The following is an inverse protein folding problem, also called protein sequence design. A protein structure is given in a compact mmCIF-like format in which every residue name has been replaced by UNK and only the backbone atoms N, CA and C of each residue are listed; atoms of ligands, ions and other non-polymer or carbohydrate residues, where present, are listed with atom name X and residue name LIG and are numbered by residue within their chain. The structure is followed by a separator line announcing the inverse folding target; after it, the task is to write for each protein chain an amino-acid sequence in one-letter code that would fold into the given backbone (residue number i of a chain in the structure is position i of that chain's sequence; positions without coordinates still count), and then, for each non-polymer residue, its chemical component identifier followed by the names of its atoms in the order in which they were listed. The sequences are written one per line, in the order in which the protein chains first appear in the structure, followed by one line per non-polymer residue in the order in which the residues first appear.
data_IF_823665375643
#
_entry.id   IF_823665375643
#
_cell.length_a   1.000
_cell.length_b   1.000
_cell.length_c   1.000
_cell.angle_alpha   90.00
_cell.angle_beta   90.00
_cell.angle_gamma   90.00
#
_symmetry.space_group_name_H-M   'P 1'
#
loop_
_entity.id
_entity.type
_entity.pdbx_description
1 polymer ?
#
# COMPACT_ATOMS: atom_id res chain seq x y z
N UNK A 1 -64.46 -20.86 -43.10
CA UNK A 1 -65.02 -20.72 -44.39
C UNK A 1 -64.10 -19.52 -44.72
N UNK A 2 -63.41 -19.60 -45.44
CA UNK A 2 -63.37 -19.54 -46.77
C UNK A 2 -63.45 -17.61 -47.07
N UNK A 3 -62.31 -17.40 -47.93
CA UNK A 3 -61.32 -17.33 -48.96
C UNK A 3 -60.89 -16.21 -49.46
N UNK A 4 -59.53 -15.75 -49.60
CA UNK A 4 -58.84 -15.79 -51.03
C UNK A 4 -59.39 -14.94 -51.98
N UNK A 5 -58.63 -14.18 -53.09
CA UNK A 5 -58.07 -13.97 -53.79
C UNK A 5 -58.37 -12.19 -54.38
N UNK A 6 -57.56 -11.60 -54.34
CA UNK A 6 -56.62 -10.97 -55.58
C UNK A 6 -57.22 -10.63 -56.91
N UNK A 7 -56.27 -9.68 -57.44
CA UNK A 7 -56.09 -9.14 -58.59
C UNK A 7 -56.22 -7.69 -58.81
N UNK A 8 -54.52 -7.30 -59.87
CA UNK A 8 -54.03 -6.45 -61.11
C UNK A 8 -55.03 -5.11 -61.22
N UNK A 9 -54.72 -4.21 -61.47
CA UNK A 9 -53.62 -3.99 -63.26
C UNK A 9 -53.57 -2.55 -62.64
N UNK A 10 -52.41 -2.31 -63.42
CA UNK A 10 -51.87 -0.67 -64.57
C UNK A 10 -51.22 0.62 -63.57
N UNK A 11 -50.05 0.37 -63.68
CA UNK A 11 -49.08 0.87 -65.00
C UNK A 11 -48.76 2.35 -64.97
N UNK A 12 -47.83 2.69 -64.78
CA UNK A 12 -47.14 4.12 -65.11
C UNK A 12 -45.88 3.75 -65.37
N UNK A 13 -45.07 3.60 -66.39
CA UNK A 13 -43.75 3.42 -66.78
C UNK A 13 -43.07 5.32 -66.53
N UNK A 14 -41.55 4.65 -65.84
CA UNK A 14 -40.74 5.77 -66.37
C UNK A 14 -39.17 5.33 -65.89
N UNK A 15 -38.37 5.20 -66.94
CA UNK A 15 -37.03 4.82 -67.20
C UNK A 15 -36.50 5.62 -66.27
N UNK A 16 -35.32 4.67 -65.34
CA UNK A 16 -33.92 5.36 -65.08
C UNK A 16 -33.13 4.27 -65.21
N UNK A 17 -31.78 4.69 -65.67
CA UNK A 17 -30.80 4.47 -65.82
C UNK A 17 -29.74 3.62 -64.93
N UNK A 18 -29.72 2.54 -65.28
CA UNK A 18 -28.01 1.78 -64.53
C UNK A 18 -27.05 2.54 -64.55
N UNK A 19 -26.68 2.93 -62.84
CA UNK A 19 -25.87 3.13 -62.11
C UNK A 19 -25.22 3.04 -61.62
N UNK A 20 -24.13 1.73 -61.63
CA UNK A 20 -23.34 1.30 -60.74
C UNK A 20 -23.14 2.06 -59.49
N UNK A 21 -23.38 1.67 -58.26
CA UNK A 21 -22.96 1.90 -56.72
C UNK A 21 -22.08 1.48 -56.51
N UNK A 22 -20.96 1.93 -56.46
CA UNK A 22 -19.79 1.71 -55.95
C UNK A 22 -20.18 1.82 -54.36
N UNK A 23 -20.51 0.59 -53.40
CA UNK A 23 -20.15 0.57 -52.15
C UNK A 23 -18.63 1.44 -51.86
N UNK A 24 -18.74 2.55 -50.92
CA UNK A 24 -17.89 2.93 -50.12
C UNK A 24 -17.97 2.75 -49.01
N UNK A 25 -17.55 2.12 -48.38
CA UNK A 25 -17.25 1.44 -47.13
C UNK A 25 -16.96 2.53 -45.86
N UNK A 26 -17.68 2.82 -45.39
CA UNK A 26 -17.87 3.89 -44.40
C UNK A 26 -17.20 3.29 -43.10
N UNK A 27 -15.72 3.54 -43.13
CA UNK A 27 -14.68 3.15 -42.27
C UNK A 27 -15.41 4.67 -41.09
N UNK A 28 -16.28 4.62 -39.90
CA UNK A 28 -16.26 4.53 -38.71
C UNK A 28 -15.15 4.63 -38.27
N UNK A 29 -14.05 5.44 -38.60
CA UNK A 29 -12.88 5.81 -37.23
C UNK A 29 -13.67 6.24 -36.21
N UNK A 30 -13.31 5.60 -35.28
CA UNK A 30 -13.71 5.87 -33.77
C UNK A 30 -12.50 6.64 -33.44
N UNK A 31 -12.91 8.12 -33.28
CA UNK A 31 -11.72 8.69 -32.96
C UNK A 31 -11.16 8.14 -31.73
N UNK A 32 -9.61 8.26 -31.64
CA UNK A 32 -8.79 7.98 -30.59
C UNK A 32 -8.88 9.17 -29.24
N UNK A 33 -8.34 8.44 -28.21
CA UNK A 33 -8.35 9.95 -26.91
C UNK A 33 -6.89 10.76 -28.05
N UNK A 34 -5.72 10.45 -28.56
CA UNK A 34 -5.09 11.01 -29.35
C UNK A 34 -5.81 12.42 -30.02
N UNK A 35 -6.50 11.45 -30.73
CA UNK A 35 -7.36 12.16 -31.99
C UNK A 35 -8.25 13.69 -31.32
N UNK A 36 -8.84 13.20 -29.72
CA UNK A 36 -9.44 14.08 -28.79
C UNK A 36 -8.74 14.93 -28.72
N UNK A 37 -7.21 15.35 -28.43
CA UNK A 37 -6.29 16.07 -27.71
C UNK A 37 -5.81 17.03 -29.00
N UNK A 38 -4.75 16.30 -29.71
CA UNK A 38 -4.32 16.48 -31.07
C UNK A 38 -4.85 17.77 -31.82
N UNK A 39 -5.69 19.01 -31.22
CA UNK A 39 -6.45 19.65 -31.80
C UNK A 39 -6.21 20.35 -32.95
N UNK A 40 -4.82 20.95 -33.07
CA UNK A 40 -4.11 21.21 -34.17
C UNK A 40 -3.97 20.45 -35.50
N UNK A 41 -4.58 19.41 -34.86
CA UNK A 41 -4.17 18.24 -36.34
C UNK A 41 -2.45 17.76 -36.48
N UNK A 42 -1.53 18.08 -35.71
CA UNK A 42 -0.12 18.09 -36.16
C UNK A 42 0.11 16.42 -36.44
N UNK A 43 -0.52 15.74 -35.89
CA UNK A 43 -0.13 14.32 -34.69
C UNK A 43 0.48 14.48 -34.02
N UNK A 44 1.03 15.11 -33.23
CA UNK A 44 1.78 15.26 -32.23
C UNK A 44 0.72 16.02 -30.91
N UNK A 45 1.52 15.59 -29.92
CA UNK A 45 0.37 16.43 -28.43
C UNK A 45 1.52 17.35 -27.55
N UNK A 46 0.78 18.51 -27.86
CA UNK A 46 2.01 19.53 -26.90
C UNK A 46 1.08 19.21 -25.10
N UNK A 47 2.52 20.28 -24.41
CA UNK A 47 1.79 19.96 -22.81
C UNK A 47 0.49 20.95 -22.61
N UNK A 48 0.24 21.96 -23.32
CA UNK A 48 -1.11 22.81 -23.47
C UNK A 48 -2.73 22.07 -24.36
N UNK A 49 -2.45 21.32 -25.08
CA UNK A 49 -2.86 20.18 -25.51
C UNK A 49 -3.80 19.28 -24.52
N UNK A 50 -2.47 18.63 -23.84
CA UNK A 50 -3.29 17.80 -22.63
C UNK A 50 -4.14 18.48 -21.59
N UNK A 51 -5.46 17.32 -21.08
CA UNK A 51 -6.42 17.73 -20.14
C UNK A 51 -5.59 18.20 -18.94
N UNK A 52 -6.39 18.64 -18.12
CA UNK A 52 -5.18 19.30 -16.60
C UNK A 52 -5.02 18.16 -15.79
N UNK A 53 -5.69 16.89 -16.02
CA UNK A 53 -5.12 15.69 -15.12
C UNK A 53 -4.27 14.44 -15.89
N UNK A 54 -3.95 14.75 -17.60
CA UNK A 54 -2.91 14.25 -17.92
C UNK A 54 -1.37 15.01 -18.01
N UNK A 55 -1.52 16.56 -17.70
CA UNK A 55 -0.46 17.31 -17.93
C UNK A 55 0.77 16.43 -16.79
N UNK A 56 0.74 16.17 -15.73
CA UNK A 56 1.62 15.97 -14.83
C UNK A 56 2.15 14.39 -15.35
N UNK A 57 1.87 13.96 -16.21
CA UNK A 57 2.50 12.69 -17.40
C UNK A 57 2.82 12.84 -18.30
N UNK A 58 3.34 14.25 -19.07
CA UNK A 58 3.67 14.89 -20.21
C UNK A 58 5.04 14.18 -20.14
N UNK A 59 5.87 14.40 -19.23
CA UNK A 59 7.25 14.43 -19.36
C UNK A 59 7.84 12.85 -19.34
N UNK A 60 6.74 12.30 -18.95
CA UNK A 60 6.75 10.51 -19.08
C UNK A 60 6.27 9.44 -20.25
N UNK A 61 5.74 10.65 -20.78
CA UNK A 61 4.85 9.89 -22.28
C UNK A 61 5.92 10.51 -23.65
N UNK A 62 6.48 11.55 -23.29
CA UNK A 62 7.75 12.22 -24.34
C UNK A 62 9.08 11.50 -23.81
N UNK A 63 9.01 10.64 -24.78
CA UNK A 63 10.37 9.57 -24.31
C UNK A 63 11.55 10.18 -25.09
N UNK A 64 11.58 10.93 -26.08
CA UNK A 64 12.66 10.94 -26.76
C UNK A 64 13.17 12.65 -26.32
N UNK A 65 12.29 12.96 -25.35
CA UNK A 65 12.15 14.35 -25.04
C UNK A 65 12.45 15.50 -26.31
N UNK A 66 11.45 15.45 -27.36
CA UNK A 66 11.40 16.16 -28.10
C UNK A 66 10.59 17.54 -27.99
N UNK A 67 9.79 17.51 -26.70
CA UNK A 67 9.07 18.78 -26.08
C UNK A 67 7.15 18.21 -26.87
N UNK A 68 7.07 17.16 -27.48
CA UNK A 68 5.87 16.26 -27.86
C UNK A 68 5.54 14.91 -27.51
N UNK A 69 4.38 14.53 -27.31
CA UNK A 69 4.19 12.94 -27.80
C UNK A 69 3.60 12.84 -28.86
N UNK A 70 4.45 11.99 -29.91
CA UNK A 70 4.01 11.30 -31.09
C UNK A 70 2.77 10.21 -30.53
N UNK A 71 2.68 9.61 -31.78
CA UNK A 71 1.55 8.71 -31.39
C UNK A 71 1.55 7.11 -30.94
N UNK A 72 2.58 7.41 -31.44
CA UNK A 72 3.96 5.96 -31.01
C UNK A 72 4.15 6.01 -29.51
N UNK A 73 4.73 7.58 -28.65
CA UNK A 73 5.01 7.65 -27.84
C UNK A 73 3.53 7.46 -27.14
N UNK A 74 2.33 7.74 -27.34
CA UNK A 74 1.35 7.61 -26.46
C UNK A 74 0.66 6.20 -26.36
N UNK A 75 1.12 5.45 -27.78
CA UNK A 75 0.49 4.34 -27.61
C UNK A 75 1.40 3.62 -26.97
N UNK A 76 2.82 3.81 -26.62
CA UNK A 76 3.87 3.03 -25.67
C UNK A 76 3.42 3.19 -24.26
N UNK A 77 2.74 4.49 -23.99
CA UNK A 77 2.99 5.46 -22.49
C UNK A 77 1.49 4.39 -22.13
N UNK A 78 0.36 3.86 -22.88
CA UNK A 78 -0.52 3.70 -22.78
C UNK A 78 -0.93 2.20 -22.66
N UNK A 79 0.48 1.52 -23.63
CA UNK A 79 0.46 -0.20 -23.15
C UNK A 79 1.07 -0.65 -21.93
N UNK A 80 2.07 0.51 -21.81
CA UNK A 80 2.92 0.42 -20.10
C UNK A 80 1.86 0.79 -19.15
N UNK A 81 0.98 1.99 -19.24
CA UNK A 81 0.21 2.04 -18.39
C UNK A 81 -0.56 0.75 -18.13
N UNK A 82 -1.52 0.40 -19.48
CA UNK A 82 -2.04 -0.70 -19.58
C UNK A 82 -1.68 -1.86 -18.55
N UNK A 83 -0.29 -2.43 -18.75
CA UNK A 83 0.37 -3.40 -18.56
C UNK A 83 0.54 -3.26 -16.98
N UNK A 84 0.98 -2.16 -16.46
CA UNK A 84 0.63 -1.74 -14.77
C UNK A 84 -0.52 -1.95 -14.74
N UNK A 85 -1.76 -1.83 -15.24
CA UNK A 85 -3.01 -2.06 -14.64
C UNK A 85 -3.35 -3.34 -14.72
N UNK A 86 -2.85 -4.22 -16.22
CA UNK A 86 -2.52 -5.74 -15.88
C UNK A 86 -1.86 -6.34 -15.41
N UNK A 87 -0.89 -6.34 -14.75
CA UNK A 87 -0.24 -6.64 -13.39
C UNK A 87 -1.28 -6.56 -12.32
N UNK A 88 -2.48 -5.92 -12.34
CA UNK A 88 -3.32 -6.19 -11.32
C UNK A 88 -4.12 -7.14 -11.90
N UNK A 89 -3.97 -7.90 -12.82
CA UNK A 89 -4.46 -8.98 -13.41
C UNK A 89 -4.06 -10.40 -12.64
N UNK A 90 -3.04 -10.59 -12.16
CA UNK A 90 -2.78 -11.32 -10.90
C UNK A 90 -4.42 -11.45 -9.77
N UNK A 91 -4.22 -9.92 -9.59
CA UNK A 91 -5.84 -9.43 -8.50
C UNK A 91 -7.28 -10.10 -9.21
N UNK A 92 -6.96 -11.08 -10.07
CA UNK A 92 -8.47 -11.41 -10.53
C UNK A 92 -8.66 -12.50 -10.61
N UNK A 93 -7.48 -13.14 -10.21
CA UNK A 93 -7.43 -14.63 -9.74
C UNK A 93 -7.47 -14.99 -8.31
N UNK A 94 -7.30 -14.18 -7.08
CA UNK A 94 -7.23 -13.90 -6.06
C UNK A 94 -8.60 -13.56 -5.51
N UNK A 95 -9.64 -12.82 -6.04
CA UNK A 95 -10.50 -12.19 -5.51
C UNK A 95 -11.64 -13.19 -5.63
N UNK A 96 -11.70 -14.63 -5.87
CA UNK A 96 -12.33 -15.27 -5.70
C UNK A 96 -12.63 -16.43 -4.29
N UNK A 97 -10.96 -16.07 -3.72
CA UNK A 97 -10.95 -16.67 -2.24
C UNK A 97 -11.40 -15.57 -0.96
N UNK A 98 -11.01 -14.43 -1.49
CA UNK A 98 -11.41 -13.00 -0.14
C UNK A 98 -12.13 -12.67 -0.59
N UNK A 99 -12.96 -11.88 0.32
CA UNK A 99 -14.00 -10.77 0.46
C UNK A 99 -13.77 -9.95 0.90
N UNK A 100 -13.38 -8.71 -0.12
CA UNK A 100 -12.98 -7.77 0.56
C UNK A 100 -14.10 -6.65 0.66
N UNK A 101 -14.13 -5.80 2.02
CA UNK A 101 -15.17 -4.65 2.23
C UNK A 101 -14.11 -3.29 2.44
N UNK A 102 -14.34 -2.76 1.41
CA UNK A 102 -13.37 -1.45 1.14
C UNK A 102 -13.91 -0.01 2.37
N UNK A 103 -13.08 0.48 2.64
CA UNK A 103 -13.75 2.20 2.88
C UNK A 103 -14.01 1.88 4.14
N UNK A 104 -13.88 1.41 5.10
CA UNK A 104 -14.65 1.30 6.61
C UNK A 104 -14.41 1.74 7.54
N UNK A 105 -15.04 3.37 7.83
CA UNK A 105 -14.35 4.42 8.68
C UNK A 105 -13.55 3.82 10.19
N UNK A 106 -13.03 4.21 10.88
CA UNK A 106 -12.76 3.74 11.99
C UNK A 106 -12.74 4.60 13.09
N UNK A 107 -12.23 5.92 12.49
CA UNK A 107 -12.36 7.23 13.88
C UNK A 107 -13.15 8.23 13.98
N UNK A 108 -14.86 8.09 13.34
CA UNK A 108 -15.57 8.90 13.70
C UNK A 108 -15.20 10.28 13.24
N UNK A 109 -14.97 9.88 11.65
CA UNK A 109 -13.99 11.60 11.10
C UNK A 109 -15.10 11.38 9.43
N UNK A 110 -15.08 12.30 8.64
CA UNK A 110 -15.28 12.34 7.31
C UNK A 110 -14.05 12.16 6.54
N UNK A 111 -12.99 12.64 7.27
CA UNK A 111 -11.18 12.07 6.42
C UNK A 111 -11.63 10.88 6.07
N UNK A 112 -11.16 10.33 4.54
CA UNK A 112 -11.29 9.76 3.80
C UNK A 112 -10.10 8.55 4.29
N UNK A 113 -8.90 8.80 4.88
CA UNK A 113 -7.98 8.16 5.02
C UNK A 113 -7.88 7.59 6.42
N UNK A 114 -9.13 7.98 7.38
CA UNK A 114 -9.40 7.34 8.40
C UNK A 114 -10.56 5.97 8.88
N UNK A 115 -9.85 5.08 7.44
CA UNK A 115 -10.83 4.09 7.05
C UNK A 115 -9.83 3.21 6.70
N UNK A 116 -10.25 1.82 6.71
CA UNK A 116 -9.64 0.50 6.57
C UNK A 116 -10.48 -0.52 5.55
N UNK A 117 -9.57 -1.32 4.65
CA UNK A 117 -9.93 -2.23 4.07
C UNK A 117 -10.14 -3.54 4.95
N UNK A 118 -11.00 -4.42 4.86
CA UNK A 118 -11.68 -5.08 5.66
C UNK A 118 -11.25 -7.03 4.61
N UNK A 119 -10.19 -7.65 4.93
CA UNK A 119 -9.93 -8.87 4.08
C UNK A 119 -10.67 -9.92 4.70
N UNK A 120 -11.61 -10.59 3.99
CA UNK A 120 -12.16 -11.68 4.71
C UNK A 120 -12.16 -13.36 3.72
N UNK A 121 -11.61 -14.04 4.29
CA UNK A 121 -10.91 -15.37 3.45
C UNK A 121 -12.57 -15.96 3.63
N UNK A 122 -13.17 -16.64 2.41
CA UNK A 122 -14.55 -16.92 2.44
C UNK A 122 -14.09 -18.55 2.90
N UNK A 123 -12.88 -19.65 2.36
CA UNK A 123 -12.67 -20.71 3.24
C UNK A 123 -11.93 -20.48 4.43
N UNK A 124 -12.65 -20.28 5.65
CA UNK A 124 -12.02 -20.16 6.97
C UNK A 124 -11.58 -21.06 7.44
N UNK A 125 -10.33 -21.34 7.90
CA UNK A 125 -10.08 -22.58 8.97
C UNK A 125 -11.12 -22.77 10.37
N UNK A 126 -11.48 -21.86 10.84
CA UNK A 126 -11.79 -21.10 12.00
C UNK A 126 -12.96 -20.38 12.08
N UNK A 127 -14.51 -20.34 12.70
CA UNK A 127 -15.35 -19.17 13.21
C UNK A 127 -14.44 -17.93 13.32
N UNK A 128 -13.42 -17.59 14.46
CA UNK A 128 -12.81 -16.76 15.13
C UNK A 128 -11.73 -17.03 14.60
N UNK A 129 -10.67 -16.14 14.05
CA UNK A 129 -9.20 -16.12 13.28
C UNK A 129 -8.38 -14.90 13.99
N UNK A 130 -7.42 -15.04 14.21
CA UNK A 130 -6.26 -13.97 14.42
C UNK A 130 -6.79 -12.89 13.14
N UNK A 131 -6.33 -11.52 13.80
CA UNK A 131 -5.94 -10.53 12.56
C UNK A 131 -4.51 -10.52 12.24
N UNK A 132 -4.14 -10.28 11.07
CA UNK A 132 -3.07 -9.58 10.35
C UNK A 132 -3.35 -8.29 9.59
N UNK A 133 -2.69 -7.37 10.01
CA UNK A 133 -3.06 -5.95 9.83
C UNK A 133 -1.81 -5.51 8.85
N UNK A 134 -1.70 -4.93 7.88
CA UNK A 134 -0.53 -4.13 7.12
C UNK A 134 -0.98 -2.57 7.20
N UNK A 135 -0.14 -1.96 7.41
CA UNK A 135 0.43 -0.35 6.98
C UNK A 135 1.10 0.04 6.36
N UNK A 136 0.66 0.88 4.98
CA UNK A 136 1.57 1.22 3.89
C UNK A 136 2.56 2.11 4.31
N UNK A 137 3.63 2.27 3.15
CA UNK A 137 4.87 3.74 3.22
C UNK A 137 4.55 4.59 2.41
N UNK A 138 5.66 5.21 2.71
CA UNK A 138 5.52 6.69 1.61
C UNK A 138 5.85 7.57 2.61
N UNK A 139 6.72 7.19 2.98
CA UNK A 139 7.43 8.80 3.49
C UNK A 139 6.42 9.46 4.87
N UNK A 140 5.61 8.90 5.20
CA UNK A 140 4.17 9.81 5.58
C UNK A 140 3.29 10.62 4.83
N UNK A 141 3.72 10.66 3.55
CA UNK A 141 3.68 11.90 2.67
C UNK A 141 2.40 11.33 1.70
N UNK A 142 2.81 10.43 1.10
CA UNK A 142 2.27 9.72 0.07
C UNK A 142 1.19 8.14 0.47
N UNK A 143 0.68 7.68 -0.10
CA UNK A 143 0.51 5.90 -0.16
C UNK A 143 -1.47 5.97 0.31
N UNK A 144 -1.77 4.70 0.45
CA UNK A 144 -3.21 4.39 1.04
C UNK A 144 -3.13 3.00 1.64
N UNK A 145 -4.28 2.95 1.73
CA UNK A 145 -4.93 1.05 2.55
C UNK A 145 -4.90 0.50 1.03
N UNK A 146 -5.24 0.62 0.05
CA UNK A 146 -5.57 -0.25 -1.10
C UNK A 146 -3.90 -0.96 -1.02
N UNK A 147 -3.07 -0.57 -0.76
CA UNK A 147 -1.52 -1.32 -0.64
C UNK A 147 -1.55 -2.27 -0.17
N UNK A 148 -2.10 -2.77 0.70
CA UNK A 148 -2.48 -3.68 1.75
C UNK A 148 -3.41 -4.79 1.04
N UNK A 149 -4.32 -4.50 0.47
CA UNK A 149 -4.94 -5.73 -0.23
C UNK A 149 -4.10 -6.52 -1.61
N UNK A 150 -2.94 -6.04 -1.69
CA UNK A 150 -2.25 -7.30 -2.68
C UNK A 150 -1.22 -7.74 -1.48
N UNK A 151 -0.54 -6.72 -0.39
CA UNK A 151 0.56 -7.55 0.41
C UNK A 151 0.13 -8.03 1.45
N UNK A 152 -1.35 -8.55 2.06
CA UNK A 152 -1.88 -9.25 2.84
C UNK A 152 -2.22 -11.14 2.52
N UNK A 153 -2.51 -11.24 0.75
CA UNK A 153 -2.80 -12.06 0.21
C UNK A 153 -1.81 -13.09 0.40
N UNK A 154 -0.63 -13.52 0.63
CA UNK A 154 0.39 -14.46 0.84
C UNK A 154 -0.36 -15.14 2.12
N UNK A 155 -0.49 -14.06 3.14
CA UNK A 155 -1.00 -14.64 4.12
C UNK A 155 -2.57 -15.06 4.35
N UNK A 156 -3.33 -14.65 3.67
CA UNK A 156 -5.06 -14.91 3.76
C UNK A 156 -5.15 -16.38 3.30
N UNK A 157 -4.20 -17.00 2.15
CA UNK A 157 -4.39 -17.86 1.25
C UNK A 157 -4.57 -19.06 2.29
N UNK A 158 -4.04 -19.07 3.21
CA UNK A 158 -4.22 -20.54 3.62
C UNK A 158 -5.49 -20.52 4.63
N UNK A 159 -6.33 -19.19 4.45
CA UNK A 159 -7.93 -19.29 5.39
C UNK A 159 -7.71 -19.14 6.99
N UNK A 160 -6.38 -18.72 7.57
CA UNK A 160 -5.84 -18.69 9.06
C UNK A 160 -6.64 -17.34 9.61
N UNK A 161 -6.67 -16.20 8.70
CA UNK A 161 -6.31 -14.58 9.47
C UNK A 161 -7.19 -14.42 8.89
N UNK A 162 -7.75 -13.00 9.21
CA UNK A 162 -8.57 -12.10 8.66
C UNK A 162 -7.67 -10.76 8.51
N UNK A 163 -7.60 -10.30 7.50
CA UNK A 163 -6.79 -9.31 6.24
C UNK A 163 -7.35 -7.67 7.11
N UNK A 164 -6.49 -7.11 7.22
CA UNK A 164 -6.51 -5.49 7.76
C UNK A 164 -6.01 -4.82 7.11
N UNK A 165 -6.09 -3.81 5.78
CA UNK A 165 -5.76 -2.78 5.64
C UNK A 165 -5.74 -1.40 6.23
N UNK A 166 -5.37 -0.53 7.00
CA UNK A 166 -5.48 0.14 7.62
C UNK A 166 -4.99 1.80 6.66
N UNK A 167 -5.98 3.09 6.64
CA UNK A 167 -5.15 4.12 6.20
C UNK A 167 -4.50 5.04 7.51
N UNK A 168 -3.93 6.11 6.60
CA UNK A 168 -3.59 7.21 8.10
C UNK A 168 -3.86 8.19 7.40
N UNK A 169 -3.64 9.45 7.90
CA UNK A 169 -3.47 10.66 7.84
C UNK A 169 -2.27 11.28 7.50
N UNK A 170 -1.71 11.80 6.30
CA UNK A 170 -0.51 11.78 5.44
C UNK A 170 -0.31 13.35 6.13
N UNK A 171 1.87 13.46 6.55
CA UNK A 171 2.28 14.57 7.08
C UNK A 171 1.91 16.13 6.65
N UNK A 172 0.92 16.01 5.44
CA UNK A 172 1.01 17.23 4.46
C UNK A 172 -0.63 17.29 5.35
N UNK A 173 -1.42 16.74 5.57
CA UNK A 173 -3.08 16.68 6.22
C UNK A 173 -2.64 17.54 7.90
N UNK A 174 -1.68 16.44 9.08
CA UNK A 174 -1.89 16.43 9.54
C UNK A 174 -0.07 16.33 10.32
N UNK A 175 -0.02 16.75 11.50
CA UNK A 175 2.03 16.23 11.86
C UNK A 175 1.60 15.40 12.90
N UNK A 176 2.96 15.05 13.29
CA UNK A 176 2.79 14.17 14.55
C UNK A 176 2.26 14.63 15.35
N UNK A 177 1.61 13.21 16.49
CA UNK A 177 1.16 12.22 16.49
C UNK A 177 0.14 11.39 15.53
N UNK A 178 -0.55 12.45 14.94
CA UNK A 178 -2.08 12.23 14.32
C UNK A 178 -2.06 10.85 13.42
N UNK A 179 -0.35 10.24 13.40
CA UNK A 179 -0.53 9.29 12.39
C UNK A 179 -0.67 7.96 13.10
N UNK A 180 0.08 8.06 14.50
CA UNK A 180 0.12 7.18 15.69
C UNK A 180 -1.27 7.15 16.12
N UNK A 181 -2.16 8.30 16.33
CA UNK A 181 -3.31 7.88 17.02
C UNK A 181 -4.57 7.25 15.60
N UNK A 182 -4.46 7.71 14.86
CA UNK A 182 -5.20 7.23 13.51
C UNK A 182 -4.77 5.57 13.75
N UNK A 183 -3.67 4.89 13.79
CA UNK A 183 -3.25 3.41 13.66
C UNK A 183 -3.90 2.84 14.73
N UNK A 184 -3.55 3.62 16.25
CA UNK A 184 -4.04 3.40 17.28
C UNK A 184 -5.90 2.60 17.69
N UNK A 185 -5.90 4.13 17.17
CA UNK A 185 -7.83 4.10 16.74
C UNK A 185 -8.41 3.18 16.07
N UNK A 186 -7.87 2.81 14.60
CA UNK A 186 -7.77 1.53 14.04
C UNK A 186 -7.80 0.22 14.72
N UNK A 187 -6.71 -0.04 15.68
CA UNK A 187 -6.77 -1.44 16.28
C UNK A 187 -7.84 -1.34 17.29
N UNK A 188 -8.29 -0.44 17.86
CA UNK A 188 -9.52 -0.40 18.86
C UNK A 188 -10.77 -0.63 18.29
N UNK A 189 -10.90 -0.36 17.10
CA UNK A 189 -11.85 -0.37 15.99
C UNK A 189 -11.95 -1.86 15.56
N UNK A 190 -11.12 -2.60 15.18
CA UNK A 190 -10.33 -3.73 15.26
C UNK A 190 -11.22 -4.61 16.41
N UNK A 191 -10.72 -4.76 17.53
CA UNK A 191 -10.89 -5.15 18.49
C UNK A 191 -12.66 -4.70 19.18
N UNK A 192 -12.97 -3.73 19.11
CA UNK A 192 -14.13 -3.43 19.13
C UNK A 192 -15.34 -3.99 18.30
N UNK A 193 -14.86 -3.94 17.11
CA UNK A 193 -15.46 -4.77 16.03
C UNK A 193 -15.60 -6.43 15.71
N UNK A 194 -14.80 -6.89 17.15
CA UNK A 194 -13.83 -8.40 16.42
C UNK A 194 -15.32 -9.27 16.03
N UNK A 195 -16.35 -9.21 17.14
CA UNK A 195 -17.53 -10.05 17.05
C UNK A 195 -18.11 -10.01 16.19
N UNK A 196 -17.75 -9.04 14.83
CA UNK A 196 -19.30 -8.98 13.77
C UNK A 196 -18.03 -9.20 12.67
N UNK A 197 -16.74 -9.71 13.17
CA UNK A 197 -16.00 -9.60 11.50
C UNK A 197 -15.13 -11.11 12.33
N UNK A 198 -15.27 -12.18 13.19
CA UNK A 198 -14.98 -13.29 13.39
C UNK A 198 -13.40 -13.08 13.32
N UNK A 199 -12.90 -12.36 14.11
CA UNK A 199 -11.58 -11.73 14.96
C UNK A 199 -11.43 -12.20 15.96
N UNK A 200 -10.17 -12.73 16.69
CA UNK A 200 -9.50 -12.94 17.63
C UNK A 200 -9.05 -11.00 18.32
N UNK A 201 -9.30 -10.61 19.48
CA UNK A 201 -9.27 -9.31 19.83
C UNK A 201 -7.53 -9.52 20.62
N UNK A 202 -7.53 -11.11 21.04
CA UNK A 202 -6.38 -11.04 22.07
C UNK A 202 -4.95 -11.39 20.78
N UNK A 203 -5.23 -11.40 19.57
CA UNK A 203 -4.22 -11.90 18.04
C UNK A 203 -4.20 -11.18 17.09
N UNK A 204 -3.66 -10.08 17.28
CA UNK A 204 -2.83 -8.74 16.47
C UNK A 204 -1.72 -9.10 16.15
N UNK A 205 -1.65 -9.49 14.63
CA UNK A 205 -0.27 -8.53 14.18
C UNK A 205 -0.62 -7.86 13.59
N UNK A 206 0.88 -7.04 13.27
CA UNK A 206 0.80 -5.60 12.59
C UNK A 206 1.96 -5.98 11.63
N UNK A 207 2.46 -5.61 10.31
CA UNK A 207 3.19 -5.42 9.77
C UNK A 207 3.33 -4.15 8.71
N UNK A 208 4.48 -3.88 8.58
CA UNK A 208 4.43 -2.29 7.61
C UNK A 208 6.14 -1.98 7.01
N UNK A 209 5.62 -1.37 6.07
CA UNK A 209 7.11 -0.96 4.70
C UNK A 209 7.21 0.31 5.58
N UNK A 210 8.83 0.63 5.50
CA UNK A 210 9.48 1.97 5.31
C UNK A 210 8.43 3.07 6.52
N UNK A 211 7.63 4.06 6.25
CA UNK A 211 7.12 4.93 7.06
C UNK A 211 6.13 3.64 8.15
N UNK A 212 5.14 3.12 7.20
CA UNK A 212 4.47 1.90 7.76
C UNK A 212 5.57 1.14 8.86
N UNK A 213 6.79 0.99 8.24
CA UNK A 213 7.24 0.10 9.65
C UNK A 213 7.67 0.81 10.67
N UNK A 214 8.10 1.98 10.48
CA UNK A 214 8.01 2.91 11.46
C UNK A 214 6.35 2.92 12.33
N UNK A 215 5.70 3.21 11.67
CA UNK A 215 4.17 2.91 12.49
C UNK A 215 3.59 1.73 13.35
N UNK A 216 4.21 0.27 12.54
CA UNK A 216 4.17 -0.62 13.15
C UNK A 216 5.26 -0.75 14.17
N UNK A 217 6.50 -0.05 14.62
CA UNK A 217 7.33 -0.32 15.31
C UNK A 217 6.60 0.65 16.85
N UNK A 218 6.22 1.67 16.43
CA UNK A 218 5.40 2.57 17.26
C UNK A 218 4.60 2.04 17.77
N UNK A 219 3.31 1.22 17.25
CA UNK A 219 2.55 0.03 17.69
C UNK A 219 2.76 -0.53 18.67
N UNK A 220 4.21 -1.09 18.49
CA UNK A 220 4.95 -2.18 19.15
C UNK A 220 5.17 -1.90 20.77
N UNK A 221 6.22 -0.66 20.54
CA UNK A 221 6.69 -0.17 21.28
C UNK A 221 5.88 1.22 22.41
N UNK A 222 4.80 1.51 21.81
CA UNK A 222 3.81 2.69 22.88
C UNK A 222 2.64 1.85 23.47
N UNK A 223 2.17 0.70 23.26
CA UNK A 223 1.04 0.27 23.73
C UNK A 223 0.59 0.71 24.95
N UNK A 224 1.23 0.72 25.80
CA UNK A 224 0.82 1.61 27.27
C UNK A 224 1.45 2.95 27.43
N UNK A 225 1.95 3.51 26.02
CA UNK A 225 2.37 5.07 25.99
C UNK A 225 0.80 6.02 26.14
N UNK A 226 0.09 6.93 27.30
CA UNK A 226 -0.86 7.51 27.36
C UNK A 226 -1.23 8.37 26.20
N UNK A 227 0.07 9.07 26.20
CA UNK A 227 0.42 10.62 25.49
C UNK A 227 0.32 10.05 24.04
N UNK A 228 0.71 8.98 23.27
CA UNK A 228 0.22 8.59 22.00
C UNK A 228 -0.98 7.71 21.67
N UNK A 229 -1.84 7.89 22.59
CA UNK A 229 -3.03 6.97 22.67
C UNK A 229 -4.06 7.47 21.64
N UNK A 230 -4.23 8.59 21.72
CA UNK A 230 -4.95 9.74 20.77
C UNK A 230 -6.59 9.45 21.41
N UNK A 231 -7.90 10.17 20.84
CA UNK A 231 -8.87 10.01 21.20
C UNK A 231 -10.28 9.52 20.18
N UNK A 232 -9.70 9.19 19.14
CA UNK A 232 -10.14 9.02 17.59
C UNK A 232 -10.90 7.82 17.81
N UNK A 233 -12.40 7.81 17.39
CA UNK A 233 -13.00 6.89 17.06
C UNK A 233 -14.00 6.39 17.98
N UNK A 234 -15.04 5.90 18.13
CA UNK A 234 -15.60 5.55 19.28
C UNK A 234 -15.81 4.53 20.09
N UNK A 235 -14.34 3.49 19.51
CA UNK A 235 -14.00 2.54 21.10
C UNK A 235 -13.06 2.97 21.71
N UNK A 236 -12.80 3.63 22.38
CA UNK A 236 -11.64 4.91 22.91
C UNK A 236 -11.27 3.82 24.52
N UNK A 237 -11.94 2.97 24.99
CA UNK A 237 -11.98 2.42 26.12
C UNK A 237 -11.11 1.23 25.61
N UNK A 238 -11.19 0.56 24.48
CA UNK A 238 -10.70 -0.64 23.86
C UNK A 238 -8.94 -0.05 24.09
N UNK A 239 -8.38 -1.62 24.49
CA UNK A 239 -6.70 -1.60 24.10
C UNK A 239 -6.56 -1.13 22.80
N UNK A 240 -5.09 -0.49 22.23
CA UNK A 240 -4.51 -0.56 21.39
C UNK A 240 -3.28 -1.37 20.90
N UNK A 241 -2.74 -2.17 22.37
CA UNK A 241 -2.03 -3.33 21.99
C UNK A 241 -1.86 -4.31 21.32
N UNK A 242 -0.90 -4.98 20.85
CA UNK A 242 -0.38 -6.01 19.63
C UNK A 242 -0.27 -6.87 19.59
N UNK A 243 -0.38 -7.99 19.20
CA UNK A 243 0.54 -9.34 19.77
C UNK A 243 1.88 -9.50 19.51
N UNK A 244 2.21 -9.02 17.72
CA UNK A 244 3.46 -8.71 16.97
C UNK A 244 3.64 -7.78 16.15
N UNK A 245 4.80 -7.67 16.10
CA UNK A 245 4.98 -6.61 14.66
C UNK A 245 6.17 -7.33 13.55
N UNK A 246 6.12 -6.84 12.39
CA UNK A 246 6.58 -6.84 11.14
C UNK A 246 7.01 -5.77 10.97
N UNK A 247 8.56 -5.34 11.22
CA UNK A 247 8.90 -4.07 11.00
C UNK A 247 9.90 -3.99 9.41
N UNK A 248 9.27 -3.81 8.16
CA UNK A 248 10.08 -4.04 7.11
C UNK A 248 10.81 -2.33 6.86
N UNK A 249 12.16 -2.28 6.81
CA UNK A 249 13.32 -1.27 6.33
C UNK A 249 12.03 -0.39 7.24
N UNK A 250 11.86 -0.35 8.11
CA UNK A 250 10.85 1.02 9.13
C UNK A 250 11.80 1.88 9.67
N UNK A 251 11.84 2.97 9.58
CA UNK A 251 12.66 4.15 10.67
C UNK A 251 12.55 3.82 11.96
N UNK A 252 13.36 4.16 12.90
CA UNK A 252 13.44 4.10 14.51
C UNK A 252 13.79 4.65 15.52
N UNK A 253 14.75 5.62 14.90
CA UNK A 253 15.72 6.53 15.67
C UNK A 253 15.61 7.47 14.36
N UNK A 254 15.23 8.53 14.48
CA UNK A 254 15.07 9.82 13.86
C UNK A 254 15.91 10.53 13.67
N UNK A 255 16.55 10.93 14.96
CA UNK A 255 17.67 12.14 15.19
C UNK A 255 19.07 11.21 14.48
N UNK A 256 18.92 9.84 14.59
CA UNK A 256 20.50 8.98 14.26
C UNK A 256 20.48 8.51 12.58
N UNK A 257 19.16 8.94 12.16
CA UNK A 257 19.16 8.87 10.32
C UNK A 257 20.10 9.45 9.68
N UNK A 258 21.02 10.62 9.96
CA UNK A 258 21.49 11.46 9.13
C UNK A 258 23.26 11.13 9.37
N UNK A 259 23.14 9.60 10.46
CA UNK A 259 24.93 9.61 10.68
C UNK A 259 24.95 8.37 9.91
N UNK A 260 23.94 8.18 8.85
CA UNK A 260 24.22 6.81 7.69
C UNK A 260 23.90 7.15 6.56
N UNK A 261 24.74 6.64 5.43
CA UNK A 261 24.54 7.33 4.53
C UNK A 261 23.44 6.57 3.65
N UNK A 262 22.84 8.28 3.03
CA UNK A 262 21.05 8.17 2.57
C UNK A 262 20.95 8.79 0.95
N UNK A 263 20.29 8.94 0.16
CA UNK A 263 19.81 10.14 -0.76
C UNK A 263 18.96 10.76 -0.49
N UNK A 264 18.60 10.78 1.09
CA UNK A 264 17.50 11.69 1.41
C UNK A 264 18.74 12.61 2.24
N UNK A 265 18.64 13.80 2.73
CA UNK A 265 18.74 14.31 3.73
C UNK A 265 17.98 14.53 4.56
N UNK A 266 17.75 13.84 5.44
CA UNK A 266 17.02 13.75 6.82
C UNK A 266 17.03 14.54 7.90
N UNK A 267 17.86 15.12 7.81
CA UNK A 267 18.01 16.72 8.83
C UNK A 267 17.39 17.70 8.42
N UNK A 268 16.98 17.74 6.91
CA UNK A 268 16.74 18.96 5.75
C UNK A 268 15.37 19.31 6.88
N UNK A 269 14.76 20.49 6.23
CA UNK A 269 13.08 20.91 7.15
C UNK A 269 12.32 20.50 5.91
N UNK A 270 12.71 19.87 4.89
CA UNK A 270 11.91 19.35 3.32
C UNK A 270 11.69 17.94 3.80
N UNK A 271 12.72 16.82 4.46
CA UNK A 271 12.55 15.20 4.98
C UNK A 271 11.31 14.79 5.27
N UNK A 272 11.13 13.78 4.72
CA UNK A 272 10.10 13.10 4.77
C UNK A 272 9.82 13.28 7.00
N UNK A 273 10.51 12.86 7.30
CA UNK A 273 10.57 13.23 9.10
C UNK A 273 10.48 14.79 9.33
N UNK A 274 10.94 15.58 8.71
CA UNK A 274 11.14 16.98 9.17
C UNK A 274 9.41 16.95 9.19
N UNK A 275 9.19 16.96 7.95
CA UNK A 275 7.24 17.33 7.27
C UNK A 275 6.45 16.25 8.73
N UNK A 276 7.44 15.39 9.10
CA UNK A 276 5.73 14.44 9.83
C UNK A 276 5.90 15.05 11.21
N UNK A 277 7.35 15.96 11.61
CA UNK A 277 6.93 16.29 13.08
C UNK A 277 6.59 17.89 12.92
N UNK A 278 6.40 18.54 11.95
CA UNK A 278 6.22 20.23 11.77
C UNK A 278 7.05 20.75 11.91
N UNK A 279 8.76 20.45 11.35
CA UNK A 279 9.91 21.09 11.43
C UNK A 279 11.30 20.28 11.31
N UNK A 280 12.15 21.07 11.30
CA UNK A 280 13.68 20.41 10.84
C UNK A 280 14.24 19.06 12.26
N UNK A 281 14.42 18.16 12.01
CA UNK A 281 14.77 17.25 12.94
C UNK A 281 15.51 18.15 14.74
N UNK A 282 16.79 18.39 14.08
CA UNK A 282 18.20 19.14 14.83
C UNK A 282 17.10 20.35 15.67
N UNK A 283 16.46 20.84 15.05
CA UNK A 283 15.69 21.95 15.80
C UNK A 283 14.41 21.49 16.80
N UNK A 284 13.77 20.66 16.13
CA UNK A 284 12.52 19.69 16.74
C UNK A 284 12.95 18.48 17.46
N UNK A 285 13.77 18.15 18.10
CA UNK A 285 14.77 17.34 18.59
C UNK A 285 13.56 16.29 19.36
N UNK A 286 12.82 16.81 20.16
CA UNK A 286 11.73 16.45 21.45
C UNK A 286 10.64 15.77 20.51
N UNK A 287 10.15 16.26 19.79
CA UNK A 287 8.88 15.65 18.86
C UNK A 287 9.79 14.75 17.92
N UNK A 288 11.05 15.10 17.80
CA UNK A 288 11.89 14.14 17.19
C UNK A 288 11.92 12.67 17.81
N UNK A 289 12.05 12.60 18.90
CA UNK A 289 12.53 11.86 19.80
C UNK A 289 11.21 11.29 20.52
N UNK A 290 10.02 11.87 20.41
CA UNK A 290 8.54 11.62 20.75
C UNK A 290 8.05 10.87 19.55
N UNK A 291 8.64 10.91 18.22
CA UNK A 291 8.31 10.20 16.78
C UNK A 291 9.14 9.03 16.84
N UNK A 292 9.92 8.36 17.14
CA UNK A 292 10.95 7.29 17.74
C UNK A 292 10.40 6.10 18.33
N UNK A 293 10.72 4.77 17.60
CA UNK A 293 9.79 4.44 18.73
C UNK A 293 10.87 3.49 19.43
N UNK A 294 12.32 3.66 18.82
CA UNK A 294 13.72 3.41 19.95
C UNK A 294 13.03 3.61 21.62
N UNK A 295 12.51 5.22 21.75
CA UNK A 295 12.58 5.78 23.07
C UNK A 295 11.44 5.05 23.90
N UNK A 296 10.77 4.27 23.40
CA UNK A 296 9.17 3.85 24.10
C UNK A 296 9.80 2.14 24.50
N UNK A 297 10.73 1.83 23.83
CA UNK A 297 11.14 0.34 24.26
C UNK A 297 11.27 0.12 25.66
N UNK A 298 10.19 -1.04 26.01
CA UNK A 298 10.86 -1.44 27.16
C UNK A 298 10.11 -3.30 26.97
N UNK A 299 10.95 -3.93 28.78
CA UNK A 299 11.03 -5.55 28.60
C UNK A 299 9.27 -6.12 28.11
N UNK A 300 7.95 -4.98 28.24
CA UNK A 300 7.00 -5.64 27.79
C UNK A 300 6.41 -5.53 26.76
N UNK A 301 7.28 -5.24 25.86
CA UNK A 301 6.92 -5.27 24.49
C UNK A 301 6.87 -6.40 23.85
N UNK A 302 5.73 -6.63 22.98
CA UNK A 302 6.04 -7.87 21.97
C UNK A 302 6.61 -8.06 20.61
N UNK A 303 6.65 -9.60 20.37
CA UNK A 303 7.71 -9.87 19.73
C UNK A 303 7.77 -9.12 18.25
N UNK A 304 9.49 -9.13 17.89
CA UNK A 304 9.45 -8.22 16.59
C UNK A 304 9.98 -9.76 15.67
N UNK A 305 9.72 -9.10 14.01
CA UNK A 305 10.90 -9.24 13.08
C UNK A 305 10.82 -8.16 12.02
N UNK A 306 12.28 -8.08 11.84
CA UNK A 306 12.73 -6.79 11.05
C UNK A 306 12.82 -7.79 9.66
N UNK A 307 12.76 -6.89 8.91
CA UNK A 307 13.45 -6.92 7.35
C UNK A 307 14.05 -6.12 6.57
N UNK A 308 15.68 -5.47 6.38
CA UNK A 308 16.28 -4.74 5.93
C UNK A 308 16.91 -4.98 5.07
N UNK A 309 17.21 -4.29 3.80
CA UNK A 309 17.94 -4.42 2.76
C UNK A 309 19.36 -3.45 3.14
N UNK A 310 20.75 -4.09 3.15
CA UNK A 310 22.09 -2.85 3.45
C UNK A 310 22.25 -2.08 2.32
N UNK A 311 21.64 -2.51 1.14
CA UNK A 311 22.24 -1.11 0.13
C UNK A 311 20.98 -0.09 0.50
N UNK A 312 20.08 -0.13 1.24
CA UNK A 312 18.59 0.79 1.80
C UNK A 312 19.53 2.09 1.51
N UNK A 313 18.68 2.90 0.24
CA UNK A 313 19.46 4.32 -0.03
C UNK A 313 18.26 5.28 0.77
N UNK A 314 17.16 4.96 0.73
CA UNK A 314 16.06 6.02 1.48
C UNK A 314 16.35 5.62 2.70
N UNK A 315 16.05 4.49 3.73
CA UNK A 315 16.38 4.54 5.23
C UNK A 315 17.86 3.57 5.38
N UNK A 316 18.65 4.28 6.63
CA UNK A 316 19.13 3.62 6.39
C UNK A 316 19.41 2.17 7.50
N UNK A 317 19.98 0.94 6.83
CA UNK A 317 20.13 -0.21 7.86
C UNK A 317 19.57 -0.12 9.02
N UNK A 318 21.24 0.92 9.37
CA UNK A 318 20.90 0.77 10.67
C UNK A 318 19.66 1.05 11.95
N UNK A 319 19.11 1.76 11.05
CA UNK A 319 17.51 1.75 11.77
C UNK A 319 16.61 0.79 12.44
N UNK A 320 16.89 -0.48 11.52
CA UNK A 320 16.61 -1.78 11.88
C UNK A 320 17.92 -2.56 13.10
N UNK A 321 18.95 -2.44 13.05
CA UNK A 321 19.88 -2.75 13.50
C UNK A 321 19.66 -2.31 14.98
N UNK A 322 19.80 -0.89 15.14
CA UNK A 322 19.69 -0.31 16.57
C UNK A 322 18.23 -0.34 17.17
N UNK A 323 16.84 -0.60 16.58
CA UNK A 323 15.87 -1.11 17.39
C UNK A 323 15.81 -2.42 17.69
N UNK A 324 16.43 -3.36 16.78
CA UNK A 324 16.41 -5.02 16.73
C UNK A 324 17.55 -5.39 18.19
N UNK A 325 18.63 -4.34 18.34
CA UNK A 325 19.77 -3.94 19.49
C UNK A 325 19.20 -3.43 20.78
N UNK A 326 18.25 -3.00 20.96
CA UNK A 326 17.97 -2.23 22.13
C UNK A 326 16.56 -2.88 22.68
N UNK A 327 15.52 -3.74 21.81
CA UNK A 327 14.13 -4.87 22.24
C UNK A 327 15.63 -6.18 22.67
N UNK A 328 16.46 -6.50 21.95
CA UNK A 328 17.32 -7.41 23.05
C UNK A 328 17.59 -7.18 24.15
N UNK A 329 18.50 -6.08 24.55
CA UNK A 329 18.77 -5.66 25.35
C UNK A 329 18.06 -5.27 26.45
N UNK A 330 16.60 -5.26 26.57
CA UNK A 330 15.41 -4.84 27.60
C UNK A 330 14.83 -6.39 27.17
N UNK A 331 15.09 -7.23 27.12
CA UNK A 331 14.62 -8.92 27.16
C UNK A 331 13.51 -9.46 25.87
N UNK A 332 13.00 -8.53 25.26
CA UNK A 332 11.99 -8.96 24.14
C UNK A 332 12.45 -9.29 23.34
N UNK A 333 11.58 -10.20 22.53
CA UNK A 333 12.11 -10.99 21.37
C UNK A 333 12.02 -10.43 20.31
N UNK A 334 13.19 -10.30 19.50
CA UNK A 334 13.41 -10.05 18.01
C UNK A 334 14.43 -10.75 17.40
N UNK A 335 14.17 -11.10 16.33
CA UNK A 335 14.62 -11.47 14.59
C UNK A 335 15.15 -10.27 13.85
N UNK A 336 16.19 -10.25 13.35
CA UNK A 336 16.64 -9.33 12.47
C UNK A 336 16.62 -10.01 10.66
N UNK A 337 16.05 -9.98 9.90
CA UNK A 337 16.64 -10.62 8.30
C UNK A 337 17.15 -9.48 7.99
N UNK A 338 18.45 -9.67 7.59
CA UNK A 338 19.28 -8.66 6.59
C UNK A 338 19.44 -9.17 5.57
N UNK A 339 18.90 -8.59 4.42
CA UNK A 339 19.05 -8.80 2.82
C UNK A 339 20.45 -8.27 2.38
N UNK A 340 21.43 -8.97 2.13
CA UNK A 340 22.73 -8.30 1.79
C UNK A 340 22.76 -7.73 0.34
N UNK A 341 23.06 -6.69 -0.13
CA UNK A 341 22.72 -6.32 -1.36
C UNK A 341 21.44 -5.64 -1.78
N UNK A 342 20.28 -5.69 -0.56
CA UNK A 342 18.91 -5.02 -0.57
C UNK A 342 18.57 -3.67 -0.66
N UNK A 343 18.01 -3.12 -1.65
CA UNK A 343 17.84 -2.02 -1.22
C UNK A 343 16.01 -1.50 -0.50
N UNK A 344 15.72 -0.44 -1.29
CA UNK A 344 14.62 -0.14 -0.02
C UNK A 344 13.32 -1.48 -0.49
N UNK A 345 13.31 -2.21 0.14
CA UNK A 345 12.30 -3.61 -0.27
C UNK A 345 12.43 -3.87 -1.80
N UNK A 346 11.33 -4.56 -2.38
CA UNK A 346 11.69 -5.20 -3.93
C UNK A 346 12.64 -6.38 -3.57
N UNK A 347 12.78 -6.99 -2.57
CA UNK A 347 13.38 -8.14 -2.27
C UNK A 347 13.14 -9.54 -3.14
N UNK A 348 13.67 -10.43 -3.69
CA UNK A 348 13.50 -11.41 -4.76
C UNK A 348 14.25 -12.66 -4.18
N UNK A 349 13.59 -12.42 -2.89
CA UNK A 349 14.04 -14.25 -2.10
C UNK A 349 12.49 -14.88 -1.26
N UNK A 350 12.24 -15.65 -1.52
CA UNK A 350 11.12 -16.19 -1.00
C UNK A 350 11.20 -16.69 0.29
N UNK A 351 12.78 -17.05 0.79
CA UNK A 351 13.04 -17.33 2.09
C UNK A 351 12.57 -16.04 3.07
N UNK A 352 12.10 -14.70 2.55
CA UNK A 352 12.05 -13.43 3.52
C UNK A 352 10.07 -14.25 4.07
N UNK A 353 9.99 -14.52 3.02
CA UNK A 353 8.06 -14.61 3.08
C UNK A 353 8.03 -16.18 4.10
N UNK A 354 8.76 -16.56 3.82
CA UNK A 354 8.95 -18.28 4.41
C UNK A 354 9.06 -18.06 6.12
N UNK A 355 9.99 -16.67 6.09
CA UNK A 355 10.55 -16.71 7.86
C UNK A 355 9.30 -16.23 8.42
N UNK A 356 8.90 -14.75 7.45
CA UNK A 356 8.27 -13.64 8.56
C UNK A 356 6.79 -14.59 8.49
N UNK A 357 6.04 -15.60 7.36
CA UNK A 357 4.77 -16.43 7.30
C UNK A 357 5.02 -17.18 8.78
N UNK A 358 6.20 -17.97 8.96
CA UNK A 358 6.42 -18.58 9.99
C UNK A 358 6.59 -18.06 11.30
N UNK A 359 7.15 -16.66 11.48
CA UNK A 359 6.72 -15.57 12.71
C UNK A 359 5.43 -15.64 13.34
N UNK A 360 4.62 -15.14 11.86
CA UNK A 360 3.00 -14.36 12.35
C UNK A 360 2.54 -16.03 12.93
N UNK A 361 3.10 -17.33 12.14
CA UNK A 361 2.41 -18.36 12.27
C UNK A 361 2.31 -18.73 13.82
N UNK A 362 3.82 -18.88 14.26
CA UNK A 362 4.18 -18.40 15.43
C UNK A 362 3.31 -18.52 16.74
N UNK A 363 3.56 -16.73 16.59
CA UNK A 363 3.12 -15.62 17.32
C UNK A 363 1.22 -15.86 17.45
N UNK A 364 0.76 -16.12 16.68
CA UNK A 364 -1.24 -15.76 15.95
C UNK A 364 -1.76 -17.19 16.24
N UNK A 365 -0.79 -18.15 15.63
CA UNK A 365 -2.06 -19.27 15.51
C UNK A 365 -1.20 -19.98 16.47
N UNK A 366 0.16 -20.54 17.42
CA UNK A 366 0.63 -21.17 18.47
C UNK A 366 1.26 -22.30 18.09
N UNK A 367 1.73 -22.12 16.93
CA UNK A 367 2.28 -23.06 15.83
C UNK A 367 3.95 -23.07 16.52
N UNK A 368 4.21 -24.48 16.45
CA UNK A 368 5.54 -24.72 17.33
C UNK A 368 6.78 -24.85 16.27
N UNK A 369 6.85 -23.05 15.47
CA UNK A 369 8.22 -23.30 14.46
C UNK A 369 9.18 -22.65 15.52
N UNK A 370 10.14 -23.04 14.63
CA UNK A 370 11.70 -22.46 14.69
C UNK A 370 11.43 -21.60 13.61
N UNK A 371 12.02 -20.29 14.08
CA UNK A 371 11.99 -19.11 13.71
C UNK A 371 13.58 -18.74 13.05
N UNK A 372 14.32 -19.68 13.38
CA UNK A 372 15.71 -20.00 13.53
C UNK A 372 17.12 -19.16 14.61
N UNK A 373 17.94 -18.66 14.30
CA UNK A 373 18.75 -17.55 14.38
C UNK A 373 17.79 -16.37 14.82
N UNK A 374 18.49 -15.33 15.92
CA UNK A 374 18.01 -14.18 15.79
C UNK A 374 18.21 -12.99 15.04
N UNK A 375 19.92 -13.45 14.12
CA UNK A 375 20.35 -12.59 12.96
C UNK A 375 20.09 -13.90 11.85
N UNK A 376 19.51 -13.48 11.01
CA UNK A 376 19.44 -14.32 9.75
C UNK A 376 19.90 -13.40 8.18
N UNK A 377 20.91 -13.88 7.69
CA UNK A 377 21.72 -13.51 6.61
C UNK A 377 21.04 -14.02 5.31
N UNK A 378 20.24 -13.37 4.48
CA UNK A 378 19.78 -13.37 3.22
C UNK A 378 20.66 -12.85 2.04
N UNK A 379 21.70 -13.55 0.75
CA UNK A 379 21.78 -12.70 -0.26
C UNK A 379 20.65 -12.48 -1.04
N UNK A 380 20.77 -11.39 -1.54
CA UNK A 380 19.76 -10.93 -2.70
C UNK A 380 20.83 -11.53 -3.92
N UNK A 381 19.79 -12.23 -5.13
CA UNK A 381 20.35 -12.29 -6.22
C UNK A 381 20.52 -10.99 -6.75
N UNK A 382 22.14 -11.08 -7.48
CA UNK A 382 22.42 -10.32 -8.24
C UNK A 382 21.51 -9.57 -9.68
N UNK A 383 21.50 -9.01 -10.08
CA UNK A 383 20.51 -8.96 -11.46
C UNK A 383 21.35 -9.11 -12.66
#
# INVERSE_FOLDING_TARGET
MIILSNNMTRITLCLFLLLSIKVNAQVSTKKTIFDRWDQNGDGKLTKEELPQNAKPNFDRADKNNDGFISREEDKNFRERSGRRQRNGSRNQLNNDRINIKNDIPYADTENPRQSLNLLLPKDRKKKILPALIYIHGGGWKNGNKNQGNVRLLPYLESGEYVGISIGYRLSGEAQWPAQIHDCKAAIRWIRGNAKNYGINPEKIGVFGTSAGGHLVAMLGTSGNVKELEGDLGNYKKMKSTVHCIGNFFGPSALLEMSKYPSRIDHDAANSPESELIGGALQENKKKAMNASPINYVTKDDCPFIHVHGTDDQLVPYNQSVILHKKLLENGCDSTLITVKGGGHGGFRNDTIQKVTEKFFAKHLLGKELQIGKREILIEQPQK
#
